data_IF_178579676496
#
_entry.id   IF_178579676496
#
_cell.length_a   1.000
_cell.length_b   1.000
_cell.length_c   1.000
_cell.angle_alpha   90.00
_cell.angle_beta   90.00
_cell.angle_gamma   90.00
#
_symmetry.space_group_name_H-M   'P 1'
#
loop_
_entity.id
_entity.type
_entity.pdbx_description
1 polymer ?
#
# COMPACT_ATOMS: atom_id res chain seq x y z
N UNK A 1 64.12 -18.32 15.24
CA UNK A 1 62.75 -17.96 15.33
C UNK A 1 62.05 -16.61 15.47
N UNK A 2 61.88 -16.51 14.67
CA UNK A 2 60.85 -15.18 15.08
C UNK A 2 58.84 -15.49 14.57
N UNK A 3 58.68 -14.60 15.72
CA UNK A 3 57.18 -15.00 15.70
C UNK A 3 56.63 -14.43 15.21
N UNK A 4 55.82 -14.06 13.68
CA UNK A 4 54.67 -13.41 12.96
C UNK A 4 53.57 -12.97 13.96
N UNK A 5 53.49 -12.00 14.54
CA UNK A 5 52.33 -11.08 15.48
C UNK A 5 51.22 -11.17 13.98
N UNK A 6 50.24 -12.54 13.82
CA UNK A 6 49.03 -11.98 13.28
C UNK A 6 48.48 -10.51 13.52
N UNK A 7 48.56 -9.70 13.03
CA UNK A 7 47.50 -8.25 12.50
C UNK A 7 46.13 -8.96 12.12
N UNK A 8 45.07 -8.80 13.22
CA UNK A 8 44.10 -8.75 13.41
C UNK A 8 43.62 -7.71 12.84
N UNK A 9 42.50 -8.32 11.41
CA UNK A 9 42.05 -7.01 10.31
C UNK A 9 41.08 -6.06 11.40
N UNK A 10 40.73 -4.64 10.83
CA UNK A 10 39.75 -4.31 11.34
C UNK A 10 38.30 -4.71 11.12
N UNK A 11 37.57 -4.92 12.77
CA UNK A 11 36.10 -4.95 12.20
C UNK A 11 34.95 -4.69 11.41
N UNK A 12 34.54 -5.35 10.36
CA UNK A 12 33.73 -5.22 9.12
C UNK A 12 32.94 -3.82 9.85
N UNK A 13 32.81 -2.51 9.34
CA UNK A 13 31.84 -1.69 9.71
C UNK A 13 30.48 -2.09 9.38
N UNK A 14 29.69 -2.29 10.01
CA UNK A 14 27.85 -3.00 10.03
C UNK A 14 27.40 -1.46 9.25
N UNK A 15 27.10 -2.19 8.06
CA UNK A 15 26.45 -1.20 7.02
C UNK A 15 25.33 -0.71 7.53
N UNK A 16 25.03 0.31 8.58
CA UNK A 16 23.82 0.36 8.73
C UNK A 16 22.86 1.29 7.51
N UNK A 17 21.63 0.00 7.39
CA UNK A 17 21.16 0.26 5.93
C UNK A 17 19.93 1.53 6.47
N UNK A 18 20.41 2.52 5.79
CA UNK A 18 19.54 3.82 6.23
C UNK A 18 18.04 3.60 5.13
N UNK A 19 17.15 3.15 6.17
CA UNK A 19 15.90 2.81 6.02
C UNK A 19 15.34 3.93 5.25
N UNK A 20 14.80 3.89 3.74
CA UNK A 20 14.44 4.87 3.05
C UNK A 20 12.58 5.25 3.34
N UNK A 21 11.77 5.60 3.25
CA UNK A 21 10.24 5.44 3.71
C UNK A 21 10.16 6.63 2.47
N UNK A 22 8.84 5.96 1.72
CA UNK A 22 8.27 6.44 0.17
C UNK A 22 7.70 7.74 1.20
N UNK A 23 7.41 9.00 0.43
CA UNK A 23 6.69 9.81 0.28
C UNK A 23 5.84 10.33 -0.36
N UNK A 24 4.18 10.33 0.66
CA UNK A 24 3.37 10.72 -0.40
C UNK A 24 2.61 11.56 0.14
N UNK A 25 1.81 11.84 -0.54
CA UNK A 25 0.69 13.33 -0.01
C UNK A 25 -0.59 12.77 0.66
N UNK A 26 -0.88 12.93 1.64
CA UNK A 26 -2.29 12.55 2.38
C UNK A 26 -3.26 13.74 2.48
N UNK A 27 -4.43 13.40 2.59
CA UNK A 27 -5.34 14.41 2.75
C UNK A 27 -5.72 14.67 4.37
N UNK A 28 -4.74 15.97 4.93
CA UNK A 28 -5.50 16.01 6.33
C UNK A 28 -5.99 17.32 6.70
N UNK A 29 -7.29 16.97 7.40
CA UNK A 29 -7.93 18.64 7.28
C UNK A 29 -8.46 19.23 5.69
N UNK A 30 -7.88 20.51 6.11
CA UNK A 30 -8.46 21.10 4.88
C UNK A 30 -7.36 21.71 3.71
N UNK A 31 -6.36 20.74 3.71
CA UNK A 31 -4.86 20.41 2.71
C UNK A 31 -4.62 19.18 2.54
N UNK A 32 -3.28 18.75 1.80
CA UNK A 32 -2.69 17.93 1.36
C UNK A 32 -1.59 18.41 2.29
N UNK A 33 -0.83 17.15 2.76
CA UNK A 33 0.51 17.71 3.78
C UNK A 33 1.06 16.41 2.84
N UNK A 34 2.78 16.39 3.38
CA UNK A 34 3.58 15.64 3.01
C UNK A 34 3.52 14.34 4.38
N UNK A 35 3.67 12.85 3.97
CA UNK A 35 3.19 12.42 4.84
C UNK A 35 4.18 10.93 4.31
N UNK A 36 5.06 10.08 5.25
CA UNK A 36 5.70 8.92 4.87
C UNK A 36 4.69 8.13 5.14
N UNK A 37 4.99 6.77 4.42
CA UNK A 37 4.21 5.60 3.96
C UNK A 37 5.22 4.16 4.40
N UNK A 38 4.72 3.32 5.17
CA UNK A 38 5.18 1.72 5.76
C UNK A 38 4.15 1.10 4.66
N UNK A 39 4.49 0.25 4.49
CA UNK A 39 3.67 -1.31 4.20
C UNK A 39 3.63 -2.27 4.67
N UNK A 40 3.09 -3.15 5.76
CA UNK A 40 3.02 -4.24 6.11
C UNK A 40 3.33 -5.17 5.39
N UNK A 41 4.73 -6.36 5.68
CA UNK A 41 5.37 -7.19 4.78
C UNK A 41 4.82 -8.16 5.50
N UNK A 42 3.46 -8.24 5.49
CA UNK A 42 2.70 -9.49 6.04
C UNK A 42 0.99 -9.54 4.97
N UNK A 43 0.56 -8.20 5.25
CA UNK A 43 -0.57 -8.22 4.99
C UNK A 43 -1.06 -7.28 3.65
N UNK A 44 0.00 -6.26 3.43
CA UNK A 44 0.25 -5.39 2.58
C UNK A 44 -1.23 -3.99 3.45
N UNK A 45 -1.46 -4.25 4.57
CA UNK A 45 -1.56 -2.62 4.76
C UNK A 45 -0.76 -1.74 5.41
N UNK A 46 -1.28 -0.19 4.95
CA UNK A 46 -0.49 0.95 4.47
C UNK A 46 -0.74 1.63 5.75
N UNK A 47 0.06 2.51 6.57
CA UNK A 47 0.51 3.10 7.73
C UNK A 47 0.94 4.93 7.05
N UNK A 48 0.54 5.70 7.34
CA UNK A 48 0.74 7.18 6.95
C UNK A 48 1.38 8.07 8.65
N UNK A 49 2.61 8.74 8.07
CA UNK A 49 2.45 9.51 9.41
C UNK A 49 2.88 11.05 8.76
N UNK A 50 1.96 12.05 9.03
CA UNK A 50 2.52 13.23 8.65
C UNK A 50 3.66 13.60 8.74
N UNK A 51 4.69 14.33 7.59
CA UNK A 51 6.50 14.49 7.51
C UNK A 51 6.22 15.79 8.34
N UNK A 52 6.91 15.79 9.81
CA UNK A 52 7.07 16.63 10.66
C UNK A 52 8.24 17.36 10.45
N UNK A 53 8.73 18.47 10.79
CA UNK A 53 10.38 18.83 10.40
C UNK A 53 11.62 17.80 10.57
N UNK A 54 11.32 17.36 11.56
CA UNK A 54 12.34 16.08 11.91
C UNK A 54 12.12 15.28 10.66
N UNK A 55 11.19 14.32 10.46
CA UNK A 55 10.72 13.65 9.58
C UNK A 55 11.11 14.35 8.02
N UNK A 56 10.92 15.66 7.92
CA UNK A 56 11.36 16.22 6.54
C UNK A 56 12.98 16.16 6.05
N UNK A 57 14.00 15.98 7.55
CA UNK A 57 15.16 16.52 7.26
C UNK A 57 15.86 14.55 6.56
N UNK A 58 14.79 13.56 7.12
CA UNK A 58 15.58 12.62 6.42
C UNK A 58 15.87 11.31 7.40
N UNK A 59 15.66 11.74 8.77
CA UNK A 59 16.77 11.33 9.87
C UNK A 59 15.65 9.66 9.90
N UNK A 60 16.21 8.82 9.60
CA UNK A 60 15.42 7.48 9.84
C UNK A 60 14.80 6.65 11.14
N UNK A 61 15.40 7.23 11.90
CA UNK A 61 15.07 6.65 13.26
C UNK A 61 13.70 7.69 14.27
N UNK A 62 13.72 8.58 13.74
CA UNK A 62 12.67 9.71 13.25
C UNK A 62 11.39 8.89 13.21
N UNK A 63 11.60 8.55 12.02
CA UNK A 63 10.49 7.66 11.06
C UNK A 63 10.28 6.29 11.89
N UNK A 64 11.00 5.63 12.56
CA UNK A 64 11.11 4.25 13.07
C UNK A 64 10.25 4.78 14.22
N UNK A 65 10.53 5.25 15.48
CA UNK A 65 9.47 5.90 16.48
C UNK A 65 7.99 6.59 16.03
N UNK A 66 8.27 7.43 14.86
CA UNK A 66 6.57 7.79 14.59
C UNK A 66 5.67 6.51 14.50
N UNK A 67 6.59 5.93 13.22
CA UNK A 67 5.60 4.68 13.49
C UNK A 67 5.40 3.70 14.21
N UNK A 68 6.33 3.45 15.30
CA UNK A 68 6.38 2.47 16.29
C UNK A 68 4.96 3.16 17.55
N UNK A 69 5.23 4.75 17.27
CA UNK A 69 4.27 5.25 18.07
C UNK A 69 2.99 5.20 18.19
N UNK A 70 2.52 4.53 16.68
CA UNK A 70 1.22 4.39 15.63
C UNK A 70 1.32 2.59 15.65
N UNK A 71 1.48 2.11 16.55
CA UNK A 71 1.89 0.55 16.99
C UNK A 71 2.59 -0.38 16.04
N UNK A 72 3.38 0.12 14.88
CA UNK A 72 3.78 -0.61 13.94
C UNK A 72 5.28 -1.25 14.46
N UNK A 73 5.39 -2.31 13.88
CA UNK A 73 6.99 -3.02 14.19
C UNK A 73 7.29 -2.53 13.50
N UNK A 74 8.66 -1.83 12.83
CA UNK A 74 9.53 -1.63 12.09
C UNK A 74 10.92 -2.49 11.93
N UNK A 75 10.74 -3.69 10.80
CA UNK A 75 12.24 -4.34 10.74
C UNK A 75 13.33 -3.94 10.14
N UNK A 76 14.20 -5.07 9.87
CA UNK A 76 15.62 -4.66 9.13
C UNK A 76 15.24 -4.13 7.46
N UNK A 77 14.48 -4.98 7.12
CA UNK A 77 13.83 -4.68 5.84
C UNK A 77 12.08 -4.54 5.70
N UNK A 78 12.29 -4.38 4.50
CA UNK A 78 10.23 -3.80 4.35
C UNK A 78 9.58 -4.83 4.31
N UNK A 79 10.30 -6.06 4.12
CA UNK A 79 9.42 -7.53 4.36
C UNK A 79 9.41 -7.55 5.89
N UNK A 80 9.85 -7.19 6.59
CA UNK A 80 10.28 -7.28 8.32
C UNK A 80 8.88 -6.72 8.88
N UNK A 81 8.48 -5.41 7.98
CA UNK A 81 7.68 -4.32 8.51
C UNK A 81 5.88 -5.09 9.03
N UNK A 82 5.37 -5.21 10.28
CA UNK A 82 4.64 -4.98 10.35
C UNK A 82 3.58 -4.42 11.05
N UNK A 83 2.25 -4.52 10.63
CA UNK A 83 0.86 -3.13 10.93
C UNK A 83 0.74 -3.80 12.72
N UNK A 84 0.23 -2.92 13.34
CA UNK A 84 -0.79 -3.27 14.38
C UNK A 84 -1.19 -4.50 14.72
N UNK A 85 -1.88 -5.00 14.01
CA UNK A 85 -2.59 -6.24 13.29
C UNK A 85 -2.05 -7.61 13.23
N UNK A 86 -0.77 -7.42 12.74
CA UNK A 86 0.15 -8.34 12.02
C UNK A 86 1.27 -8.97 13.63
N UNK A 87 1.45 -7.31 14.40
CA UNK A 87 2.81 -7.60 15.23
C UNK A 87 2.20 -8.12 16.48
N UNK A 88 0.74 -8.07 16.95
CA UNK A 88 0.12 -8.23 18.06
C UNK A 88 -0.15 -9.84 17.97
N UNK A 89 -0.54 -10.41 17.04
CA UNK A 89 -0.69 -11.84 16.52
C UNK A 89 0.77 -12.62 16.96
N UNK A 90 1.08 -12.11 16.24
CA UNK A 90 3.30 -12.51 16.42
C UNK A 90 3.48 -12.59 17.60
N UNK A 91 2.98 -11.51 18.62
CA UNK A 91 3.74 -11.84 20.18
C UNK A 91 3.21 -12.23 21.15
N UNK A 92 1.73 -12.50 21.07
CA UNK A 92 0.69 -13.27 21.37
C UNK A 92 1.42 -14.80 21.48
N UNK A 93 1.91 -15.46 20.10
CA UNK A 93 2.16 -16.85 19.70
C UNK A 93 3.79 -16.81 20.41
N UNK A 94 4.90 -16.02 20.09
CA UNK A 94 5.83 -15.77 21.26
C UNK A 94 5.94 -16.24 22.69
N UNK A 95 4.78 -15.34 23.48
CA UNK A 95 4.74 -15.34 24.36
C UNK A 95 4.29 -16.85 25.62
N UNK A 96 3.71 -17.77 24.42
CA UNK A 96 2.85 -19.17 25.07
C UNK A 96 4.06 -19.92 24.67
N UNK A 97 4.99 -19.78 23.72
CA UNK A 97 6.24 -20.57 23.65
C UNK A 97 7.10 -20.93 24.74
N UNK A 98 7.48 -19.50 25.53
CA UNK A 98 8.39 -19.32 26.61
C UNK A 98 8.08 -19.90 27.95
N UNK A 99 6.62 -19.84 27.45
CA UNK A 99 6.40 -20.38 29.21
C UNK A 99 6.71 -21.69 29.65
N UNK A 100 7.60 -22.87 28.82
CA UNK A 100 7.60 -24.12 28.91
C UNK A 100 9.07 -24.63 29.94
N UNK A 101 9.87 -23.55 29.86
CA UNK A 101 11.22 -24.35 30.07
C UNK A 101 11.72 -22.86 31.05
N UNK A 102 12.02 -22.98 32.52
CA UNK A 102 12.84 -22.12 32.99
C UNK A 102 12.15 -21.26 34.00
N UNK A 103 13.01 -22.45 35.49
CA UNK A 103 13.25 -21.97 36.75
C UNK A 103 13.06 -20.78 37.13
N UNK A 104 12.79 -20.76 38.47
CA UNK A 104 12.27 -19.52 40.03
C UNK A 104 13.48 -18.44 39.86
N UNK A 105 13.05 -17.10 40.09
CA UNK A 105 13.80 -16.43 41.01
C UNK A 105 13.05 -15.27 41.26
N UNK A 106 12.83 -14.87 42.54
CA UNK A 106 11.79 -14.05 43.39
C UNK A 106 12.16 -12.29 42.87
N UNK A 107 11.07 -11.78 42.99
CA UNK A 107 10.80 -10.48 42.73
C UNK A 107 11.50 -9.28 42.94
N UNK A 108 11.19 -8.25 42.82
CA UNK A 108 9.89 -7.66 44.02
C UNK A 108 9.40 -6.90 43.07
N UNK A 109 7.83 -7.14 43.86
CA UNK A 109 6.83 -5.95 43.48
C UNK A 109 6.88 -4.55 43.90
N UNK A 110 5.96 -3.42 42.73
CA UNK A 110 5.44 -2.74 43.34
C UNK A 110 5.08 -1.80 42.18
N UNK A 111 3.73 -1.48 41.54
CA UNK A 111 2.03 -0.49 42.54
C UNK A 111 1.54 -0.23 41.26
N UNK A 112 0.26 -0.80 41.52
CA UNK A 112 -1.22 0.16 41.40
C UNK A 112 -0.71 1.21 40.78
N UNK A 113 -2.07 1.19 39.41
CA UNK A 113 -3.23 2.34 39.55
C UNK A 113 -3.75 2.55 37.66
N UNK A 114 -4.83 2.50 37.37
CA UNK A 114 -6.09 2.86 37.71
C UNK A 114 -6.35 2.73 36.20
N UNK A 115 -7.90 2.24 36.57
CA UNK A 115 -8.91 2.01 35.81
C UNK A 115 -9.13 3.45 35.44
N UNK A 116 -9.62 3.48 33.99
CA UNK A 116 -10.76 4.95 33.85
C UNK A 116 -11.41 4.55 32.45
N UNK A 117 -12.69 3.82 32.57
CA UNK A 117 -13.76 3.89 31.74
C UNK A 117 -13.81 4.96 30.65
N UNK A 118 -14.11 4.51 29.60
CA UNK A 118 -14.81 5.12 28.58
C UNK A 118 -15.93 4.09 27.49
N UNK A 119 -16.87 4.46 27.44
CA UNK A 119 -18.05 3.76 26.84
C UNK A 119 -18.26 4.13 25.46
N UNK A 120 -18.65 3.05 24.48
CA UNK A 120 -19.78 2.65 23.64
C UNK A 120 -18.72 4.33 22.35
N UNK A 121 -19.27 3.92 21.17
CA UNK A 121 -20.18 4.29 20.19
C UNK A 121 -20.06 3.18 19.22
N UNK A 122 -21.21 2.49 18.83
CA UNK A 122 -21.65 1.77 17.52
C UNK A 122 -21.61 2.31 16.38
N UNK A 123 -21.63 2.34 15.00
CA UNK A 123 -22.11 2.79 14.19
C UNK A 123 -21.80 1.82 13.50
N UNK A 124 -23.26 1.26 12.61
CA UNK A 124 -23.30 0.42 11.43
C UNK A 124 -23.85 1.17 9.98
N UNK A 125 -23.44 1.21 8.64
CA UNK A 125 -23.84 1.23 7.55
C UNK A 125 -25.50 2.05 7.62
N UNK A 126 -25.41 2.97 6.56
CA UNK A 126 -26.50 3.51 5.63
C UNK A 126 -25.76 3.18 3.99
N UNK A 127 -25.44 2.45 2.86
CA UNK A 127 -25.93 2.59 1.82
C UNK A 127 -27.26 3.89 1.57
N UNK A 128 -26.40 4.59 0.57
CA UNK A 128 -28.14 5.02 -0.25
C UNK A 128 -27.53 5.19 -1.68
N UNK A 129 -28.11 4.31 -2.28
CA UNK A 129 -28.17 3.88 -3.47
C UNK A 129 -29.73 4.50 -3.80
N UNK A 130 -30.08 5.54 -4.83
CA UNK A 130 -30.90 5.74 -5.55
C UNK A 130 -30.85 6.33 -6.75
N UNK A 131 -31.57 5.41 -7.59
CA UNK A 131 -31.90 5.06 -8.72
C UNK A 131 -34.18 5.67 -8.91
N UNK A 132 -33.93 6.83 -9.48
CA UNK A 132 -35.34 7.06 -9.86
C UNK A 132 -35.69 6.76 -10.90
N UNK A 133 -36.58 6.03 -11.40
CA UNK A 133 -36.93 5.95 -12.92
C UNK A 133 -38.67 6.50 -12.71
N UNK A 134 -38.79 7.36 -13.87
CA UNK A 134 -40.01 7.35 -14.56
C UNK A 134 -40.73 8.88 -14.82
N UNK A 135 -41.21 9.51 -15.31
CA UNK A 135 -42.02 10.12 -15.92
C UNK A 135 -43.32 10.34 -15.90
N UNK A 136 -44.04 11.56 -15.81
CA UNK A 136 -44.41 11.10 -17.12
C UNK A 136 -44.79 12.50 -17.63
N UNK A 137 -45.00 13.14 -19.11
CA UNK A 137 -45.70 14.09 -19.81
C UNK A 137 -46.52 15.13 -19.51
N UNK A 138 -46.98 16.29 -19.91
CA UNK A 138 -47.12 16.94 -21.24
C UNK A 138 -46.86 18.42 -21.11
N UNK A 139 -46.34 19.12 -22.49
CA UNK A 139 -46.17 20.14 -22.92
C UNK A 139 -45.48 21.40 -22.03
N UNK A 140 -44.56 21.79 -23.15
CA UNK A 140 -44.15 22.89 -23.42
C UNK A 140 -43.06 23.27 -24.87
N UNK A 141 -43.58 23.75 -26.23
CA UNK A 141 -42.64 23.19 -26.89
C UNK A 141 -41.73 24.53 -27.05
N UNK A 142 -40.71 24.36 -26.80
CA UNK A 142 -39.30 25.25 -26.62
C UNK A 142 -38.17 24.60 -27.25
N UNK A 143 -38.27 24.96 -28.94
CA UNK A 143 -36.78 24.39 -29.61
C UNK A 143 -35.75 25.10 -29.04
N UNK A 144 -34.62 24.05 -28.45
CA UNK A 144 -33.54 24.77 -28.44
C UNK A 144 -32.84 23.99 -30.02
N UNK A 145 -32.62 25.42 -30.51
CA UNK A 145 -31.56 24.92 -32.11
C UNK A 145 -30.64 24.17 -31.68
N UNK A 146 -30.02 22.89 -32.33
CA UNK A 146 -28.94 22.27 -32.09
C UNK A 146 -28.21 23.42 -33.56
N UNK A 147 -27.36 24.00 -32.63
CA UNK A 147 -26.42 25.16 -33.63
C UNK A 147 -25.39 24.03 -34.12
N UNK A 148 -25.31 24.43 -35.01
CA UNK A 148 -24.41 23.75 -36.50
C UNK A 148 -23.44 23.78 -35.83
N UNK A 149 -22.57 22.60 -35.56
CA UNK A 149 -20.99 22.19 -34.97
C UNK A 149 -20.22 23.58 -35.38
N UNK A 150 -19.49 24.16 -34.39
CA UNK A 150 -18.97 25.40 -34.78
C UNK A 150 -17.72 24.79 -35.79
N UNK A 151 -18.11 25.55 -37.56
CA UNK A 151 -17.01 25.58 -37.76
C UNK A 151 -15.72 26.03 -37.67
N UNK A 152 -14.63 25.26 -37.61
CA UNK A 152 -13.43 25.53 -37.12
C UNK A 152 -12.69 26.59 -38.39
N UNK A 153 -12.34 27.50 -37.72
CA UNK A 153 -11.86 28.64 -38.42
C UNK A 153 -10.31 28.60 -39.14
N UNK A 154 -10.41 29.35 -40.16
CA UNK A 154 -8.57 28.60 -40.89
C UNK A 154 -7.49 28.91 -39.84
N UNK A 155 -7.73 30.11 -38.99
CA UNK A 155 -7.26 30.66 -38.03
C UNK A 155 -6.81 28.89 -37.04
N UNK A 156 -7.72 28.72 -36.60
CA UNK A 156 -7.85 27.87 -35.77
C UNK A 156 -7.01 26.22 -36.01
N UNK A 157 -7.57 26.27 -37.47
CA UNK A 157 -6.75 24.75 -37.95
C UNK A 157 -5.50 24.92 -38.24
N UNK A 158 -4.74 25.88 -38.20
CA UNK A 158 -3.65 26.41 -38.89
C UNK A 158 -3.04 26.54 -37.06
N UNK A 159 -3.50 26.85 -35.91
CA UNK A 159 -3.05 26.81 -34.84
C UNK A 159 -2.58 25.46 -34.52
N UNK A 160 -3.94 24.37 -34.59
CA UNK A 160 -3.60 23.10 -34.39
C UNK A 160 -2.70 22.53 -35.16
N UNK A 161 -2.16 22.75 -36.28
CA UNK A 161 -1.68 21.97 -36.98
C UNK A 161 -0.27 22.37 -37.25
N UNK A 162 0.36 23.89 -36.43
CA UNK A 162 1.50 24.02 -35.83
C UNK A 162 1.97 23.16 -34.48
N UNK A 163 0.77 23.24 -33.55
CA UNK A 163 0.79 22.66 -32.49
C UNK A 163 1.15 20.73 -32.80
N UNK A 164 0.35 20.55 -33.25
CA UNK A 164 0.21 18.88 -34.28
C UNK A 164 1.80 18.91 -34.66
N UNK A 165 2.09 19.41 -35.66
CA UNK A 165 3.50 19.14 -36.10
C UNK A 165 4.83 18.87 -35.37
N UNK A 166 4.66 19.76 -33.91
CA UNK A 166 5.72 19.63 -32.65
C UNK A 166 5.54 18.45 -31.48
N UNK A 167 4.42 18.13 -31.59
CA UNK A 167 3.95 17.39 -30.73
C UNK A 167 3.67 15.89 -31.64
N UNK A 168 3.33 15.58 -32.69
CA UNK A 168 3.09 14.31 -33.03
C UNK A 168 4.16 14.24 -34.19
N UNK A 169 5.19 12.91 -33.64
CA UNK A 169 6.24 12.27 -34.46
C UNK A 169 5.84 11.66 -35.45
N UNK A 170 7.13 10.36 -35.69
CA UNK A 170 6.72 9.38 -36.93
C UNK A 170 5.72 8.71 -36.14
N UNK A 171 4.29 9.07 -36.87
CA UNK A 171 2.91 8.67 -36.66
C UNK A 171 2.35 8.12 -34.83
N UNK A 172 2.47 8.94 -33.96
CA UNK A 172 2.50 8.84 -32.53
C UNK A 172 2.66 10.15 -31.70
N UNK A 173 1.84 10.45 -30.85
CA UNK A 173 1.89 11.49 -29.69
C UNK A 173 3.34 11.66 -29.21
N UNK A 174 4.36 12.82 -29.17
CA UNK A 174 5.65 12.08 -28.04
C UNK A 174 4.99 12.37 -26.78
N UNK A 175 5.75 11.35 -25.64
CA UNK A 175 5.47 11.59 -24.38
C UNK A 175 3.60 11.19 -24.00
N UNK A 176 3.25 12.35 -22.90
CA UNK A 176 2.13 12.58 -22.75
C UNK A 176 0.97 12.69 -23.55
N UNK A 177 1.20 13.54 -24.39
CA UNK A 177 0.25 14.16 -25.52
C UNK A 177 -0.76 13.18 -25.91
N UNK A 178 -1.63 13.87 -26.44
CA UNK A 178 -3.17 13.30 -27.12
C UNK A 178 -3.99 14.51 -27.24
N UNK A 179 -4.98 14.41 -28.30
CA UNK A 179 -5.83 15.06 -28.96
C UNK A 179 -6.70 15.84 -28.07
N UNK A 180 -6.38 15.22 -26.33
CA UNK A 180 -7.29 15.83 -25.09
C UNK A 180 -6.45 17.15 -24.84
N UNK A 181 -5.24 16.45 -24.29
CA UNK A 181 -3.97 17.51 -23.99
C UNK A 181 -3.87 18.67 -25.03
N UNK A 182 -3.61 18.27 -26.19
CA UNK A 182 -3.68 19.33 -26.93
C UNK A 182 -5.07 20.40 -27.42
N UNK A 183 -5.75 20.07 -27.26
CA UNK A 183 -7.30 20.50 -27.25
C UNK A 183 -7.35 21.67 -26.33
N UNK A 184 -6.82 20.67 -25.03
CA UNK A 184 -6.55 22.14 -23.63
C UNK A 184 -5.75 22.88 -23.66
N UNK A 185 -4.68 22.48 -24.23
CA UNK A 185 -3.37 23.33 -24.15
C UNK A 185 -3.70 25.10 -25.70
N UNK A 186 -4.25 24.28 -26.75
CA UNK A 186 -4.89 25.50 -27.64
C UNK A 186 -6.46 25.69 -26.77
N UNK A 187 -7.21 25.21 -25.70
CA UNK A 187 -8.20 25.87 -25.56
C UNK A 187 -9.37 25.58 -26.78
N UNK A 188 -9.16 24.67 -27.75
CA UNK A 188 -10.31 24.56 -28.76
C UNK A 188 -10.85 22.46 -28.64
N UNK A 189 -12.26 22.78 -28.96
CA UNK A 189 -12.85 21.52 -29.10
C UNK A 189 -11.71 20.06 -29.64
N UNK A 190 -12.08 19.19 -28.77
CA UNK A 190 -11.20 17.81 -29.14
C UNK A 190 -11.61 16.91 -30.79
N UNK A 191 -12.53 17.37 -30.85
CA UNK A 191 -13.21 17.18 -32.27
C UNK A 191 -12.34 17.35 -33.33
N UNK A 192 -12.04 18.90 -33.12
CA UNK A 192 -11.25 19.99 -34.49
C UNK A 192 -10.08 19.15 -34.17
N UNK A 193 -8.95 19.13 -33.59
CA UNK A 193 -7.67 18.19 -33.29
C UNK A 193 -7.78 16.72 -34.12
N UNK A 194 -8.76 15.97 -33.34
CA UNK A 194 -8.90 14.73 -34.00
C UNK A 194 -9.22 14.85 -35.55
N UNK A 195 -10.17 15.84 -36.13
CA UNK A 195 -10.19 15.80 -37.53
C UNK A 195 -8.74 16.64 -38.24
N UNK A 196 -8.17 17.69 -37.68
CA UNK A 196 -7.02 18.13 -38.24
C UNK A 196 -5.67 17.05 -38.20
N UNK A 197 -5.81 16.10 -37.28
CA UNK A 197 -4.61 14.95 -37.09
C UNK A 197 -5.23 14.04 -38.07
N UNK A 198 -6.36 13.64 -38.09
CA UNK A 198 -6.72 12.51 -39.50
C UNK A 198 -6.64 13.01 -40.87
N UNK A 199 -7.08 14.21 -40.65
CA UNK A 199 -6.89 14.45 -42.32
C UNK A 199 -4.92 14.92 -42.85
N UNK A 200 -4.41 15.26 -41.85
CA UNK A 200 -2.97 15.59 -42.21
C UNK A 200 -1.72 14.57 -41.68
N UNK A 201 -2.13 13.69 -40.36
CA UNK A 201 -1.22 12.77 -39.61
C UNK A 201 -1.69 11.62 -39.50
N UNK A 202 -2.92 11.47 -39.85
CA UNK A 202 -3.25 10.31 -40.13
C UNK A 202 -4.15 10.27 -38.33
N UNK A 203 -4.66 8.71 -38.24
CA UNK A 203 -5.36 7.85 -37.16
C UNK A 203 -4.50 7.91 -35.29
N UNK A 204 -5.19 8.13 -34.81
CA UNK A 204 -4.64 8.01 -33.39
C UNK A 204 -3.84 6.94 -33.18
N UNK A 205 -2.19 7.22 -33.55
CA UNK A 205 -1.45 5.82 -33.43
C UNK A 205 -1.04 5.72 -32.04
N UNK A 206 -1.10 4.30 -31.70
CA UNK A 206 -1.12 3.85 -30.46
C UNK A 206 0.61 3.91 -30.62
N UNK A 207 1.46 4.89 -29.41
CA UNK A 207 2.36 4.81 -28.99
C UNK A 207 2.89 3.63 -28.50
N UNK A 208 3.97 2.67 -29.36
CA UNK A 208 4.12 1.52 -28.78
C UNK A 208 5.04 1.21 -27.89
N UNK A 209 5.31 2.59 -27.32
CA UNK A 209 6.66 2.42 -26.06
C UNK A 209 5.28 2.52 -24.96
N UNK A 210 4.36 2.83 -24.58
CA UNK A 210 3.15 2.57 -23.76
C UNK A 210 2.31 2.02 -23.98
N UNK A 211 2.22 1.26 -24.94
CA UNK A 211 1.99 -0.23 -25.01
C UNK A 211 2.55 -1.21 -24.44
N UNK A 212 3.55 -1.52 -25.18
CA UNK A 212 4.79 -2.02 -23.88
C UNK A 212 4.65 -1.95 -23.03
N UNK A 213 4.87 -0.99 -22.18
CA UNK A 213 4.64 -0.41 -20.61
C UNK A 213 3.57 -0.36 -19.97
N UNK A 214 2.56 -0.80 -20.59
CA UNK A 214 1.65 -1.16 -19.89
C UNK A 214 1.30 -2.28 -20.22
N UNK A 215 1.71 -3.56 -21.09
CA UNK A 215 1.78 -4.82 -20.69
C UNK A 215 2.84 -4.98 -19.59
N UNK A 216 3.85 -4.44 -19.82
CA UNK A 216 5.32 -4.75 -19.16
C UNK A 216 4.87 -4.77 -17.19
N UNK A 217 3.87 -3.69 -17.37
CA UNK A 217 3.35 -3.36 -15.93
C UNK A 217 2.30 -4.45 -15.41
N UNK A 218 1.30 -4.40 -16.12
CA UNK A 218 0.64 -5.00 -15.87
C UNK A 218 0.47 -6.53 -15.42
N UNK A 219 1.96 -7.26 -16.50
CA UNK A 219 2.55 -8.40 -15.93
C UNK A 219 3.17 -8.60 -14.89
N UNK A 220 4.18 -7.16 -14.52
CA UNK A 220 4.85 -7.24 -13.14
C UNK A 220 3.59 -7.36 -12.10
N UNK A 221 2.46 -6.18 -11.98
CA UNK A 221 1.45 -6.04 -11.24
C UNK A 221 1.06 -7.66 -10.95
N UNK A 222 0.79 -8.09 -12.01
CA UNK A 222 -0.10 -9.93 -11.89
C UNK A 222 0.92 -10.82 -10.83
N UNK A 223 2.37 -10.95 -11.54
CA UNK A 223 3.13 -11.43 -10.76
C UNK A 223 3.40 -11.00 -9.38
N UNK A 224 3.47 -9.56 -9.00
CA UNK A 224 3.73 -9.33 -7.31
C UNK A 224 2.60 -9.87 -7.05
N UNK A 225 0.75 -9.50 -7.09
CA UNK A 225 0.05 -10.17 -6.98
C UNK A 225 -0.25 -11.19 -6.35
N UNK A 226 0.73 -11.94 -7.73
CA UNK A 226 0.71 -13.85 -7.17
C UNK A 226 1.86 -14.21 -6.10
N UNK A 227 2.85 -13.59 -5.69
CA UNK A 227 3.52 -13.60 -4.96
C UNK A 227 3.29 -12.85 -3.39
N UNK A 228 2.38 -12.75 -3.31
CA UNK A 228 2.26 -11.71 -2.37
C UNK A 228 0.73 -12.81 -1.98
N UNK A 229 -0.31 -13.24 -2.58
CA UNK A 229 -1.06 -13.89 -2.32
C UNK A 229 -0.34 -15.34 -1.55
N UNK A 230 0.67 -16.23 -2.48
CA UNK A 230 1.79 -16.91 -2.16
C UNK A 230 1.75 -17.31 0.07
N UNK A 231 2.65 -15.96 -0.37
CA UNK A 231 3.23 -14.80 1.19
C UNK A 231 1.75 -15.15 2.07
N UNK A 232 1.02 -14.72 1.79
CA UNK A 232 0.05 -14.32 2.85
C UNK A 232 -0.77 -15.99 3.08
N UNK A 233 -0.79 -16.72 2.45
CA UNK A 233 -0.95 -18.54 2.57
C UNK A 233 0.01 -19.25 3.10
N UNK A 234 1.56 -18.40 3.57
CA UNK A 234 1.98 -19.16 3.84
C UNK A 234 2.55 -19.01 5.39
N UNK A 235 1.84 -17.72 5.51
CA UNK A 235 1.62 -16.92 7.00
C UNK A 235 0.38 -17.68 7.70
N UNK A 236 -0.56 -17.91 6.89
CA UNK A 236 -1.78 -18.93 7.52
C UNK A 236 -1.90 -20.27 7.80
N UNK A 237 -1.10 -20.59 6.87
CA UNK A 237 -0.47 -21.85 7.07
C UNK A 237 0.30 -22.45 8.31
N UNK A 238 1.92 -21.49 8.64
CA UNK A 238 2.12 -21.34 9.81
C UNK A 238 1.71 -20.96 10.76
N UNK A 239 0.36 -20.01 11.09
CA UNK A 239 -0.47 -20.29 11.96
C UNK A 239 -1.39 -21.13 11.93
N UNK A 240 -1.69 -22.12 11.07
CA UNK A 240 -2.10 -23.36 11.59
C UNK A 240 -1.53 -24.71 12.33
N UNK A 241 -0.61 -24.57 11.68
CA UNK A 241 0.51 -25.57 12.28
C UNK A 241 1.19 -24.92 13.49
N UNK A 242 1.25 -23.76 14.07
CA UNK A 242 1.20 -23.38 15.06
C UNK A 242 0.20 -23.78 16.15
N UNK A 243 -1.42 -23.71 15.86
CA UNK A 243 -2.46 -23.49 16.21
C UNK A 243 -2.21 -25.68 16.49
N UNK A 244 -1.80 -26.24 15.39
CA UNK A 244 -2.12 -27.67 15.45
C UNK A 244 -1.30 -28.32 16.54
N UNK A 245 -0.08 -27.52 17.05
CA UNK A 245 1.28 -28.17 17.20
C UNK A 245 0.75 -27.90 19.24
N UNK A 246 -0.30 -26.71 19.23
CA UNK A 246 -0.74 -26.62 20.59
C UNK A 246 -1.42 -27.71 21.28
N UNK A 247 -2.56 -27.74 19.96
CA UNK A 247 -3.42 -28.64 20.43
C UNK A 247 -2.93 -29.88 20.75
N UNK A 248 -1.83 -30.88 19.85
CA UNK A 248 -1.18 -31.55 20.33
C UNK A 248 -0.27 -31.47 21.97
N UNK A 249 0.22 -30.69 22.21
CA UNK A 249 0.94 -30.55 23.43
C UNK A 249 -0.06 -30.28 24.55
N UNK A 250 -1.44 -29.74 24.10
CA UNK A 250 -2.33 -30.19 25.39
C UNK A 250 -3.37 -31.40 25.47
N UNK A 251 -2.69 -32.12 24.20
CA UNK A 251 -3.52 -33.56 24.23
C UNK A 251 -2.30 -34.89 25.10
N UNK A 252 -0.77 -33.97 24.67
CA UNK A 252 -0.27 -34.33 25.45
C UNK A 252 0.15 -34.44 26.94
N UNK A 253 -0.37 -33.31 27.79
CA UNK A 253 -1.04 -33.22 28.83
C UNK A 253 -1.56 -33.86 29.74
N UNK A 254 -2.98 -34.09 29.01
CA UNK A 254 -4.08 -34.86 28.85
C UNK A 254 -3.21 -36.18 29.09
N UNK A 255 -3.13 -37.07 28.32
CA UNK A 255 -2.26 -38.38 28.44
C UNK A 255 -1.56 -38.18 29.31
N UNK A 256 -0.44 -37.46 29.73
CA UNK A 256 0.09 -37.42 31.26
C UNK A 256 -0.51 -38.04 32.47
N UNK A 257 -1.69 -36.53 32.39
CA UNK A 257 -2.76 -36.94 33.70
C UNK A 257 -3.40 -37.80 33.42
N UNK A 258 -3.59 -38.55 32.59
CA UNK A 258 -5.11 -39.88 32.60
C UNK A 258 -3.73 -40.87 33.14
N UNK A 259 -2.45 -40.79 32.57
CA UNK A 259 -1.06 -41.84 33.31
C UNK A 259 -1.22 -42.03 34.65
N UNK A 260 -1.03 -40.92 35.20
CA UNK A 260 -0.53 -40.20 36.36
C UNK A 260 -1.95 -40.64 37.46
N UNK A 261 -3.33 -41.06 36.90
CA UNK A 261 -3.89 -41.39 37.61
C UNK A 261 -4.67 -42.65 37.63
N UNK A 262 -4.33 -43.78 36.77
CA UNK A 262 -4.11 -44.89 36.33
C UNK A 262 -2.93 -45.73 37.21
N UNK A 263 -1.58 -44.98 37.36
CA UNK A 263 -1.05 -45.18 37.99
C UNK A 263 -1.25 -44.97 39.66
N UNK A 264 -2.00 -43.98 40.21
CA UNK A 264 -2.49 -43.85 41.45
C UNK A 264 -3.76 -44.98 41.86
N UNK A 265 -4.35 -45.46 40.88
CA UNK A 265 -5.47 -46.51 40.69
C UNK A 265 -5.01 -47.89 41.04
N UNK A 266 -4.32 -48.13 40.17
CA UNK A 266 -3.76 -49.82 40.04
C UNK A 266 -2.41 -49.59 40.73
N UNK A 267 -1.85 -48.86 41.31
CA UNK A 267 -0.56 -49.27 42.06
C UNK A 267 -0.95 -49.45 43.57
#
# INVERSE_FOLDING_TARGET
MSRLSAQKGPAQAETQHIRHFERTGIASGNGRVSALRIVCGCCEAAGYVPATAALRQGEPEAAIAAFGAHGWLVGATPAEDRCPACSRRSSSDRKQTTKGAGTMAAGPRKTTARATTAKAATAKVAAKTTAITASPTVSEAQTLQADLPPQMGRDDRRIIMEKLDDVYGDNAYGGSWTDTTVARDLNVPRAWVSEVREAFFGPEGSNPLLDRYGEEKEAFERLHAGFMAARKNHCEEHERLLKMAMDISKKADEINRLGKRVERELG
#
